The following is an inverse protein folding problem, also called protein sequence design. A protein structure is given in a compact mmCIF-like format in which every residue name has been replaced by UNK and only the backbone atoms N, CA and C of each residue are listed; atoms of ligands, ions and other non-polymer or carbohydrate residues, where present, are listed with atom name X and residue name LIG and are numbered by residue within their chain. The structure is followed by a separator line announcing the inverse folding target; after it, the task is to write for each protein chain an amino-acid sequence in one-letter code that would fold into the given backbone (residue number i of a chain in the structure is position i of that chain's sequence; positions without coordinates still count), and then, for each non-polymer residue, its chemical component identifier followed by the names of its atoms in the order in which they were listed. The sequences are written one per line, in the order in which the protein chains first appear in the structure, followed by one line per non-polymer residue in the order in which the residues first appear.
data_IF_050182470514
#
_entry.id   IF_050182470514
#
_cell.length_a   1.000
_cell.length_b   1.000
_cell.length_c   1.000
_cell.angle_alpha   90.00
_cell.angle_beta   90.00
_cell.angle_gamma   90.00
#
_symmetry.space_group_name_H-M   'P 1'
#
loop_
_entity.id
_entity.type
_entity.pdbx_description
1 polymer ?
#
# COMPACT_ATOMS: atom_id res chain seq x y z
N UNK A 1 10.05 -33.89 10.89
CA UNK A 1 10.26 -33.11 11.78
C UNK A 1 10.54 -31.40 11.39
N UNK A 2 10.93 -31.58 10.08
CA UNK A 2 11.50 -30.28 9.42
C UNK A 2 9.99 -29.18 8.87
N UNK A 3 8.84 -29.71 8.76
CA UNK A 3 7.34 -29.41 8.76
C UNK A 3 7.45 -27.84 9.40
N UNK A 4 7.80 -27.59 10.47
CA UNK A 4 7.85 -26.41 11.59
C UNK A 4 8.50 -25.01 11.25
N UNK A 5 9.42 -25.01 10.40
CA UNK A 5 10.04 -24.34 9.72
C UNK A 5 9.77 -23.64 8.92
N UNK A 6 8.98 -24.27 7.77
CA UNK A 6 8.18 -24.17 6.70
C UNK A 6 7.58 -23.02 7.38
N UNK A 7 6.14 -23.92 7.45
CA UNK A 7 5.08 -23.09 8.23
C UNK A 7 4.85 -21.64 8.57
N UNK A 8 6.60 -21.80 9.38
CA UNK A 8 6.45 -20.48 10.03
C UNK A 8 7.45 -19.50 9.23
N UNK A 9 8.16 -19.53 7.92
CA UNK A 9 8.39 -18.61 6.86
C UNK A 9 6.76 -18.04 5.99
N UNK A 10 6.41 -19.11 5.74
CA UNK A 10 4.74 -18.47 5.28
C UNK A 10 4.13 -18.14 5.73
N UNK A 11 3.64 -17.80 6.92
CA UNK A 11 3.18 -17.43 7.83
C UNK A 11 3.47 -15.79 7.97
N UNK A 12 4.98 -15.58 7.28
CA UNK A 12 5.82 -13.87 7.43
C UNK A 12 5.69 -12.87 6.41
N UNK A 13 4.34 -13.63 5.29
CA UNK A 13 4.82 -13.11 3.91
C UNK A 13 3.28 -12.57 3.84
N UNK A 14 3.00 -11.62 3.59
CA UNK A 14 1.45 -11.30 3.07
C UNK A 14 1.81 -10.83 1.75
N UNK A 15 1.66 -11.77 1.00
CA UNK A 15 1.48 -11.57 -0.66
C UNK A 15 0.30 -11.15 -1.23
N UNK A 16 0.61 -9.88 -1.90
CA UNK A 16 -0.74 -9.43 -2.86
C UNK A 16 -0.55 -9.47 -4.36
N UNK A 17 -1.13 -10.43 -4.25
CA UNK A 17 -1.11 -10.81 -5.87
C UNK A 17 -2.31 -9.81 -7.10
N UNK A 18 -1.49 -9.14 -8.35
CA UNK A 18 -1.85 -8.47 -8.98
C UNK A 18 -1.30 -8.95 -9.96
N UNK A 19 -1.95 -9.48 -11.51
CA UNK A 19 -2.17 -10.05 -12.79
C UNK A 19 -0.74 -10.64 -13.03
N UNK A 20 -0.48 -11.87 -11.76
CA UNK A 20 0.29 -12.62 -11.39
C UNK A 20 1.77 -12.05 -11.27
N UNK A 21 1.58 -11.19 -10.66
CA UNK A 21 2.59 -10.13 -10.26
C UNK A 21 2.56 -10.38 -8.48
N UNK A 22 3.65 -9.99 -7.96
CA UNK A 22 3.12 -10.43 -5.85
C UNK A 22 4.18 -8.70 -5.56
N UNK A 23 3.20 -8.14 -4.96
CA UNK A 23 3.78 -6.80 -3.85
C UNK A 23 3.69 -7.61 -2.40
N UNK A 24 5.65 -7.70 -2.08
CA UNK A 24 6.00 -8.28 -0.63
C UNK A 24 5.43 -7.12 0.63
N UNK A 25 4.59 -7.19 1.20
CA UNK A 25 4.79 -6.25 2.04
C UNK A 25 4.79 -7.31 3.34
N UNK A 26 5.72 -6.74 4.59
CA UNK A 26 5.92 -7.40 5.53
C UNK A 26 4.60 -7.58 6.36
N UNK A 27 4.03 -9.28 6.46
CA UNK A 27 3.07 -8.89 7.35
C UNK A 27 3.23 -9.21 9.13
N UNK A 28 3.97 -9.44 9.50
CA UNK A 28 4.37 -9.25 11.01
C UNK A 28 5.01 -7.78 11.48
N UNK A 29 4.23 -7.29 12.01
CA UNK A 29 4.47 -6.20 13.02
C UNK A 29 5.21 -6.75 14.01
N UNK A 30 6.69 -7.51 13.87
CA UNK A 30 7.55 -8.00 15.41
C UNK A 30 7.62 -6.80 15.78
N UNK A 31 7.00 -6.61 16.67
CA UNK A 31 6.92 -6.01 18.22
C UNK A 31 8.58 -4.46 17.73
N UNK A 32 8.13 -4.01 16.83
CA UNK A 32 9.14 -2.71 16.75
C UNK A 32 8.88 -1.61 18.22
N UNK A 33 9.47 -2.31 19.62
CA UNK A 33 8.98 -1.73 20.79
C UNK A 33 9.32 -0.21 20.72
N UNK A 34 8.72 0.38 19.95
CA UNK A 34 8.37 1.81 20.11
C UNK A 34 7.33 2.62 19.21
N UNK A 35 6.30 1.91 19.80
CA UNK A 35 4.91 2.44 19.46
C UNK A 35 4.92 3.27 18.36
N UNK A 36 5.37 3.23 17.11
CA UNK A 36 5.05 3.65 16.10
C UNK A 36 3.39 4.01 15.70
N UNK A 37 3.02 5.12 15.57
CA UNK A 37 1.33 5.27 14.83
C UNK A 37 1.31 5.01 13.23
N UNK A 38 0.68 4.31 12.92
CA UNK A 38 0.38 4.14 11.43
C UNK A 38 0.23 5.31 10.96
N UNK A 39 0.57 5.65 10.03
CA UNK A 39 0.77 7.11 9.16
C UNK A 39 0.10 7.03 7.91
N UNK A 40 0.19 5.90 7.17
CA UNK A 40 -0.97 5.06 6.19
C UNK A 40 -1.17 4.52 6.37
N UNK A 41 -2.47 3.92 6.39
CA UNK A 41 -3.12 2.57 6.41
C UNK A 41 -4.11 2.30 5.38
N UNK A 42 -3.48 0.74 5.00
CA UNK A 42 -4.33 0.55 3.49
C UNK A 42 -5.17 -0.75 3.93
N UNK A 43 -6.06 -0.50 3.71
CA UNK A 43 -7.15 -1.67 3.53
C UNK A 43 -8.07 -2.37 2.88
N UNK A 44 -7.84 -3.55 2.45
CA UNK A 44 -8.45 -4.09 1.53
C UNK A 44 -8.58 -3.36 -0.52
N UNK A 45 -6.96 -2.44 -0.36
CA UNK A 45 -7.38 -1.67 -1.27
C UNK A 45 -6.69 -2.10 -2.27
N UNK A 46 -7.69 -1.44 -3.79
CA UNK A 46 -7.40 -2.13 -4.85
C UNK A 46 -7.56 -1.04 -5.47
N UNK A 47 -6.30 -0.92 -6.77
CA UNK A 47 -6.62 0.38 -7.88
C UNK A 47 -6.60 -0.45 -9.40
N UNK A 48 -7.73 0.27 -10.08
CA UNK A 48 -7.96 -0.66 -11.27
C UNK A 48 -7.79 0.63 -12.55
N UNK A 49 -7.21 0.05 -13.47
CA UNK A 49 -7.09 1.24 -14.72
C UNK A 49 -8.19 0.22 -15.45
N UNK A 50 -9.46 1.11 -15.68
CA UNK A 50 -10.51 0.67 -16.87
C UNK A 50 -11.17 -0.69 -15.97
N UNK A 51 -10.55 -1.56 -16.55
CA UNK A 51 -11.12 -2.98 -15.80
C UNK A 51 -9.94 -3.73 -15.62
N UNK A 52 -8.80 -3.15 -15.69
CA UNK A 52 -7.45 -3.98 -15.01
C UNK A 52 -7.31 -3.76 -13.59
N UNK A 53 -7.31 -4.91 -13.34
CA UNK A 53 -6.66 -4.31 -11.76
C UNK A 53 -5.42 -4.16 -11.38
N UNK A 54 -4.51 -3.12 -11.37
CA UNK A 54 -3.07 -2.78 -11.37
C UNK A 54 -2.61 -3.14 -9.95
N UNK A 55 -2.91 -3.12 -8.83
CA UNK A 55 -3.16 -3.52 -7.51
C UNK A 55 -4.44 -3.99 -6.87
N UNK A 56 -4.18 -5.17 -6.03
CA UNK A 56 -5.07 -6.20 -5.38
C UNK A 56 -4.99 -6.37 -4.36
N UNK A 57 -6.22 -5.99 -3.31
CA UNK A 57 -6.82 -6.12 -1.99
C UNK A 57 -5.49 -5.93 -1.08
N UNK A 58 -4.23 -4.90 -1.12
CA UNK A 58 -3.58 -4.53 -0.38
C UNK A 58 -4.09 -3.80 1.14
N UNK A 59 -3.38 -5.08 2.09
CA UNK A 59 -3.61 -4.30 3.14
C UNK A 59 -2.12 -4.38 4.23
N UNK A 60 -1.79 -2.76 4.83
CA UNK A 60 -0.64 -2.39 4.65
C UNK A 60 -0.61 -1.05 6.25
N UNK A 61 0.39 -1.39 7.15
CA UNK A 61 0.54 -0.13 7.91
C UNK A 61 1.77 0.36 7.22
N UNK A 62 1.78 1.84 7.20
CA UNK A 62 3.53 2.00 6.94
C UNK A 62 3.03 3.41 7.92
N UNK A 63 4.01 2.69 8.79
CA UNK A 63 4.41 3.63 10.25
C UNK A 63 4.94 4.58 10.44
N UNK A 64 4.31 5.93 11.44
CA UNK A 64 5.49 7.36 11.35
C UNK A 64 6.69 7.26 11.85
N UNK A 65 7.61 7.87 11.17
CA UNK A 65 8.96 8.36 11.22
C UNK A 65 9.84 6.70 10.80
N UNK A 66 9.13 5.92 10.58
CA UNK A 66 10.38 4.72 9.80
C UNK A 66 10.46 4.55 8.27
N UNK A 67 11.03 4.40 8.08
CA UNK A 67 11.22 3.97 6.19
C UNK A 67 10.78 2.88 6.16
N UNK A 68 9.94 2.54 5.19
CA UNK A 68 9.46 1.18 4.82
C UNK A 68 9.36 0.88 3.11
N UNK A 69 9.96 -0.74 3.06
CA UNK A 69 10.47 -0.63 1.79
C UNK A 69 9.49 -1.61 1.29
N UNK A 70 9.07 -0.89 -0.29
CA UNK A 70 8.15 -1.74 -0.90
C UNK A 70 8.91 -2.80 -2.02
N UNK A 71 8.67 -4.10 -2.01
CA UNK A 71 9.93 -4.96 -2.47
C UNK A 71 8.82 -5.65 -3.80
N UNK A 72 9.48 -5.88 -4.61
CA UNK A 72 8.18 -6.80 -5.52
C UNK A 72 9.07 -6.43 -7.32
N UNK A 73 8.81 -7.62 -8.19
CA UNK A 73 9.44 -7.37 -9.48
C UNK A 73 9.08 -6.29 -10.34
N UNK A 74 9.20 -5.80 -11.43
CA UNK A 74 9.20 -4.71 -11.92
C UNK A 74 7.83 -5.12 -12.53
N UNK A 75 6.62 -3.64 -12.91
CA UNK A 75 5.50 -3.67 -13.28
C UNK A 75 4.29 -4.28 -12.25
N UNK A 76 4.43 -4.45 -10.76
CA UNK A 76 4.30 -5.85 -10.54
C UNK A 76 3.05 -4.58 -9.67
N UNK A 77 2.93 -2.92 -9.95
CA UNK A 77 1.90 -2.05 -9.18
C UNK A 77 2.62 -1.49 -7.94
N UNK A 78 3.47 -1.26 -7.77
CA UNK A 78 4.73 -0.82 -6.35
C UNK A 78 4.35 1.11 -6.86
N UNK A 79 4.64 1.32 -7.89
CA UNK A 79 4.51 2.63 -8.42
C UNK A 79 3.36 3.08 -8.18
N UNK A 80 2.20 2.09 -9.11
CA UNK A 80 1.13 2.60 -8.82
C UNK A 80 0.28 3.09 -6.93
N UNK A 81 1.15 1.69 -6.30
CA UNK A 81 0.32 1.92 -5.11
C UNK A 81 1.00 3.27 -4.15
N UNK A 82 2.42 3.83 -4.89
CA UNK A 82 3.05 5.16 -4.15
C UNK A 82 2.01 5.83 -4.70
N UNK A 83 1.62 5.88 -5.83
CA UNK A 83 0.89 7.17 -6.37
C UNK A 83 -0.78 7.68 -5.80
N UNK A 84 -0.81 6.46 -5.92
CA UNK A 84 -1.97 6.43 -4.73
C UNK A 84 -1.81 7.33 -3.54
N UNK A 85 -0.77 7.17 -2.69
CA UNK A 85 -1.10 7.48 -1.29
C UNK A 85 -1.02 9.15 -1.69
N UNK A 86 -0.71 9.78 -2.44
CA UNK A 86 -0.87 11.14 -2.69
C UNK A 86 -1.73 11.54 -3.39
N UNK A 87 -2.82 10.81 -4.23
CA UNK A 87 -3.62 10.66 -5.40
C UNK A 87 -3.36 10.94 -6.70
N UNK A 88 -2.04 10.92 -6.88
CA UNK A 88 -1.46 10.80 -8.44
C UNK A 88 -2.04 10.65 -9.30
N UNK A 89 -2.43 9.01 -8.98
CA UNK A 89 -3.43 8.46 -10.03
C UNK A 89 -4.37 9.13 -10.54
N UNK A 90 -5.01 10.28 -9.96
CA UNK A 90 -6.58 10.80 -10.36
C UNK A 90 -6.00 11.38 -11.44
N UNK A 91 -4.87 11.57 -11.57
CA UNK A 91 -4.25 12.23 -13.57
C UNK A 91 -4.92 11.31 -14.70
N UNK A 92 -5.15 10.11 -14.37
CA UNK A 92 -5.61 8.69 -15.22
C UNK A 92 -6.74 9.00 -15.42
N UNK A 93 -7.37 9.58 -16.16
CA UNK A 93 -8.70 9.34 -16.18
C UNK A 93 -9.86 8.32 -15.81
N UNK A 94 -9.17 6.99 -16.65
CA UNK A 94 -9.39 5.10 -16.18
C UNK A 94 -9.13 5.10 -14.84
N UNK A 95 -8.66 5.46 -13.79
CA UNK A 95 -7.89 5.06 -13.06
C UNK A 95 -8.95 5.34 -11.48
N UNK A 96 -9.42 3.97 -11.19
CA UNK A 96 -10.00 3.92 -9.42
C UNK A 96 -9.49 3.49 -8.57
N UNK A 97 -10.74 3.41 -7.40
CA UNK A 97 -10.30 2.77 -6.13
C UNK A 97 -11.24 2.03 -5.58
N UNK A 98 -11.29 0.75 -5.09
CA UNK A 98 -11.82 0.32 -4.33
C UNK A 98 -10.87 -0.23 -2.56
N UNK A 99 -11.99 -0.09 -1.86
CA UNK A 99 -10.96 -0.36 -0.40
C UNK A 99 -11.06 1.25 0.47
N UNK A 100 -10.05 0.83 1.42
CA UNK A 100 -9.91 2.26 2.33
C UNK A 100 -7.94 2.29 2.33
N UNK A 101 -8.01 3.40 1.92
CA UNK A 101 -6.53 4.13 2.40
C UNK A 101 -6.34 5.19 2.51
N UNK A 102 -6.01 5.71 4.31
CA UNK A 102 -6.28 6.75 5.14
C UNK A 102 -4.43 6.62 5.69
N UNK A 103 -4.54 8.44 5.88
CA UNK A 103 -3.15 8.88 5.81
C UNK A 103 -3.41 9.87 7.15
N UNK A 104 -2.99 9.36 8.10
CA UNK A 104 -3.12 10.42 9.39
C UNK A 104 -4.57 9.52 9.76
N UNK A 105 -5.58 9.14 9.35
CA UNK A 105 -6.63 8.76 10.17
C UNK A 105 -7.71 8.96 8.80
N UNK A 106 -7.61 9.86 8.42
CA UNK A 106 -8.25 10.30 7.25
C UNK A 106 -8.13 9.98 5.96
N UNK A 107 -9.84 9.54 5.60
CA UNK A 107 -9.55 8.89 3.97
C UNK A 107 -9.07 9.52 2.87
N UNK A 108 -7.85 9.40 2.15
CA UNK A 108 -7.10 9.76 1.22
C UNK A 108 -8.38 10.07 0.02
N UNK A 109 -9.52 9.24 -0.07
CA UNK A 109 -10.09 8.81 -1.39
C UNK A 109 -12.10 9.18 -1.08
N UNK A 110 -11.35 10.32 0.64
CA UNK A 110 -12.87 10.69 1.43
C UNK A 110 -13.59 11.72 0.18
N UNK A 111 -14.81 12.20 0.22
CA UNK A 111 -15.98 12.49 -0.21
C UNK A 111 -15.11 14.47 -0.12
N UNK A 112 -14.44 14.26 1.01
CA UNK A 112 -14.20 16.17 1.27
C UNK A 112 -12.87 15.73 1.47
N UNK A 113 -12.09 15.01 1.31
CA UNK A 113 -10.81 15.05 1.34
C UNK A 113 -9.63 16.20 0.07
N UNK A 114 -9.50 17.20 0.58
CA UNK A 114 -9.05 18.10 -0.24
C UNK A 114 -7.47 17.55 -0.64
N UNK A 115 -7.40 17.41 -2.27
CA UNK A 115 -6.45 16.72 -2.73
C UNK A 115 -4.75 17.61 -2.74
N UNK A 116 -5.45 18.82 -2.57
CA UNK A 116 -4.39 20.06 -2.82
C UNK A 116 -3.51 20.07 -1.26
N UNK A 117 -4.27 19.50 -0.21
CA UNK A 117 -3.61 20.09 1.35
C UNK A 117 -3.39 18.50 1.24
N UNK A 118 -3.83 17.37 0.89
CA UNK A 118 -3.12 16.09 0.90
C UNK A 118 -1.67 16.15 0.30
N UNK A 119 -1.52 16.25 -1.14
CA UNK A 119 0.11 16.84 -1.45
C UNK A 119 0.76 18.09 -1.19
N UNK A 120 0.77 18.66 -0.33
CA UNK A 120 1.09 19.53 0.45
C UNK A 120 1.93 18.90 1.79
N UNK A 121 1.02 18.18 2.22
CA UNK A 121 1.77 16.69 3.61
C UNK A 121 2.23 15.69 2.77
N UNK A 122 2.28 14.92 2.10
CA UNK A 122 2.68 13.75 1.18
C UNK A 122 3.73 14.41 -0.39
N UNK A 123 4.90 14.24 -0.06
CA UNK A 123 6.12 14.53 -1.06
C UNK A 123 6.22 13.63 -1.78
N UNK A 124 6.42 13.45 -3.66
CA UNK A 124 7.26 12.41 -4.12
C UNK A 124 8.22 12.25 -4.90
N UNK A 125 9.24 11.47 -4.58
CA UNK A 125 10.32 11.73 -5.31
C UNK A 125 10.16 10.76 -6.77
N UNK A 126 10.35 11.54 -7.93
CA UNK A 126 10.43 10.71 -8.95
C UNK A 126 12.07 10.19 -9.30
N UNK A 127 12.20 8.71 -10.56
CA UNK A 127 13.07 8.77 -11.25
C UNK A 127 13.30 9.15 -11.91
#
# INVERSE_FOLDING_TARGET
MHMTADSRETSQKEQVKTANREIYLPSERKNISGGGTPHVVAKDFSIYYGEFEAVKKVNADILSRYVTAIIGPSGCGKSTFLRAINRMNDLIPSCHTTGALRFDGEDIYGKFTDEVLLRKKIGMVFQ
#
